data_IF_683293627807
#
_entry.id   IF_683293627807
#
_cell.length_a   1.000
_cell.length_b   1.000
_cell.length_c   1.000
_cell.angle_alpha   90.00
_cell.angle_beta   90.00
_cell.angle_gamma   90.00
#
_symmetry.space_group_name_H-M   'P 1'
#
loop_
_entity.id
_entity.type
_entity.pdbx_description
1 polymer ?
#
# COMPACT_ATOMS: atom_id res chain seq x y z
N UNK A 1 13.99 9.35 0.51
CA UNK A 1 14.01 9.07 -1.14
C UNK A 1 12.80 9.13 -1.89
N UNK A 2 12.46 9.80 -2.36
CA UNK A 2 11.14 10.15 -3.17
C UNK A 2 11.65 9.77 -4.93
N UNK A 3 10.37 8.89 -4.87
CA UNK A 3 10.19 7.93 -6.61
C UNK A 3 9.22 8.90 -7.14
N UNK A 4 8.89 9.56 -8.26
CA UNK A 4 8.15 9.77 -9.25
C UNK A 4 7.63 8.91 -10.55
N UNK A 5 6.65 9.23 -10.88
CA UNK A 5 6.45 8.30 -12.25
C UNK A 5 7.24 9.28 -13.23
N UNK A 6 7.36 8.41 -13.72
CA UNK A 6 8.14 8.72 -15.04
C UNK A 6 7.18 8.52 -16.17
N UNK A 7 7.01 9.93 -17.55
CA UNK A 7 6.08 9.89 -18.21
C UNK A 7 6.11 8.76 -19.58
N UNK A 8 5.33 8.07 -19.98
CA UNK A 8 5.50 6.80 -20.76
C UNK A 8 5.58 7.72 -22.39
N UNK A 9 5.63 8.54 -22.31
CA UNK A 9 5.79 9.39 -24.00
C UNK A 9 7.14 9.96 -24.40
N UNK A 10 7.27 10.59 -22.85
CA UNK A 10 8.41 11.53 -22.93
C UNK A 10 9.26 11.11 -22.37
N UNK A 11 9.65 10.11 -21.70
CA UNK A 11 10.83 9.55 -20.99
C UNK A 11 11.27 10.43 -19.74
N UNK A 12 10.20 11.89 -19.66
CA UNK A 12 10.74 12.80 -18.49
C UNK A 12 10.30 12.56 -17.26
N UNK A 13 10.65 13.10 -16.31
CA UNK A 13 9.52 13.21 -15.05
C UNK A 13 9.13 14.68 -14.61
N UNK A 14 8.89 14.39 -13.54
CA UNK A 14 8.27 15.88 -12.77
C UNK A 14 8.28 15.78 -11.45
N UNK A 15 9.45 16.09 -10.67
CA UNK A 15 9.74 15.53 -9.50
C UNK A 15 8.82 16.29 -8.18
N UNK A 16 7.45 16.28 -8.22
CA UNK A 16 6.96 16.67 -7.45
C UNK A 16 7.01 17.21 -5.50
N UNK A 17 7.44 15.47 -4.95
CA UNK A 17 7.26 15.23 -4.09
C UNK A 17 8.21 16.13 -3.37
N UNK A 18 9.67 16.80 -3.65
CA UNK A 18 10.77 17.33 -2.96
C UNK A 18 9.72 19.37 -2.85
N UNK A 19 8.57 19.05 -4.00
CA UNK A 19 7.78 20.84 -3.85
C UNK A 19 7.16 20.96 -2.56
N UNK A 20 6.52 19.32 -2.30
CA UNK A 20 5.32 19.35 -1.19
C UNK A 20 6.51 19.16 0.09
N UNK A 21 7.91 18.48 0.15
CA UNK A 21 8.86 19.01 1.60
C UNK A 21 9.61 20.13 1.80
N UNK A 22 8.92 21.09 1.21
CA UNK A 22 9.84 22.68 1.55
C UNK A 22 10.17 22.84 2.61
N UNK A 23 9.58 22.52 3.59
CA UNK A 23 9.88 22.57 5.09
C UNK A 23 11.03 22.63 5.84
N UNK A 24 11.71 21.39 5.05
CA UNK A 24 13.20 21.16 5.03
C UNK A 24 14.29 21.63 4.37
N UNK A 25 13.85 22.53 3.71
CA UNK A 25 14.76 23.36 2.78
C UNK A 25 15.88 24.30 3.90
N UNK A 26 17.39 23.45 3.84
CA UNK A 26 18.56 24.69 4.51
C UNK A 26 18.47 23.87 5.65
N UNK A 27 17.76 22.22 6.04
CA UNK A 27 17.96 21.30 7.10
C UNK A 27 18.77 20.77 6.76
N UNK A 28 20.37 20.93 7.58
CA UNK A 28 21.13 19.94 7.47
C UNK A 28 21.05 18.82 7.73
N UNK A 29 20.28 18.42 8.39
CA UNK A 29 20.45 16.95 9.00
C UNK A 29 19.71 16.10 8.01
N UNK A 30 18.15 16.40 7.28
CA UNK A 30 17.20 16.00 6.28
C UNK A 30 18.33 16.24 4.48
N UNK A 31 18.40 14.53 4.21
CA UNK A 31 18.81 14.81 3.11
C UNK A 31 17.89 14.31 2.16
N UNK A 32 17.25 15.37 0.60
CA UNK A 32 15.99 14.32 -0.15
C UNK A 32 16.76 14.47 -1.69
N UNK A 33 16.79 13.06 -1.90
CA UNK A 33 16.91 12.84 -3.02
C UNK A 33 15.38 12.26 -4.04
N UNK A 34 15.16 13.01 -4.96
CA UNK A 34 14.47 12.53 -5.62
C UNK A 34 14.63 12.06 -7.33
N UNK A 35 13.75 11.20 -7.07
CA UNK A 35 14.18 9.71 -8.62
C UNK A 35 12.98 9.39 -9.33
N UNK A 36 13.09 9.37 -10.43
CA UNK A 36 12.03 8.47 -11.10
C UNK A 36 12.01 7.13 -11.72
N UNK A 37 10.81 6.51 -11.39
CA UNK A 37 10.52 5.06 -11.94
C UNK A 37 11.44 4.77 -13.50
N UNK A 38 11.60 5.72 -14.22
CA UNK A 38 12.37 5.21 -15.50
C UNK A 38 11.70 3.92 -16.37
N UNK A 39 10.61 3.91 -16.18
CA UNK A 39 9.69 3.17 -17.10
C UNK A 39 9.69 1.32 -16.77
N UNK A 40 10.24 1.40 -15.24
CA UNK A 40 10.29 0.52 -14.33
C UNK A 40 9.11 0.35 -14.53
N UNK A 41 7.82 -1.36 -14.68
CA UNK A 41 6.78 -1.64 -14.43
C UNK A 41 6.91 -1.24 -13.09
N UNK A 42 7.58 -1.88 -11.77
CA UNK A 42 7.44 -1.78 -10.05
C UNK A 42 7.59 -0.42 -9.79
N UNK A 43 7.13 0.07 -8.69
CA UNK A 43 6.60 0.97 -8.20
C UNK A 43 7.76 2.08 -7.48
N UNK A 44 9.06 1.38 -7.88
CA UNK A 44 10.77 1.38 -7.81
C UNK A 44 11.10 1.66 -8.61
N UNK A 45 12.24 2.71 -8.70
CA UNK A 45 13.45 2.58 -9.65
C UNK A 45 14.62 1.88 -9.44
N UNK A 46 14.84 0.83 -10.30
CA UNK A 46 16.34 0.16 -10.41
C UNK A 46 17.39 0.32 -9.62
N UNK A 47 17.65 2.17 -9.76
CA UNK A 47 18.64 2.31 -8.43
C UNK A 47 18.15 2.92 -7.02
N UNK A 48 17.28 2.48 -6.76
CA UNK A 48 16.67 2.76 -5.39
C UNK A 48 17.20 2.04 -3.98
N UNK A 49 17.38 0.51 -4.52
CA UNK A 49 18.59 -0.16 -3.98
C UNK A 49 19.82 0.55 -3.76
N UNK A 50 20.75 0.52 -4.56
CA UNK A 50 21.79 1.64 -4.38
C UNK A 50 21.66 3.27 -4.13
N UNK A 51 20.73 3.41 -3.86
CA UNK A 51 20.78 4.89 -3.14
C UNK A 51 20.52 4.51 -1.84
N UNK A 52 19.54 3.98 -1.42
CA UNK A 52 19.48 3.22 -0.20
C UNK A 52 20.94 3.51 0.61
N UNK A 53 21.71 2.29 0.00
CA UNK A 53 23.41 1.96 0.33
C UNK A 53 24.40 2.57 0.37
N UNK A 54 24.14 4.20 -0.74
CA UNK A 54 24.73 5.15 -0.76
C UNK A 54 24.05 6.08 0.79
N UNK A 55 23.14 5.95 1.07
CA UNK A 55 22.63 7.16 2.35
C UNK A 55 23.19 6.69 3.44
N UNK A 56 23.65 4.70 3.81
CA UNK A 56 23.39 3.96 4.79
C UNK A 56 24.96 4.29 4.69
N UNK A 57 25.42 4.15 3.95
CA UNK A 57 27.30 3.93 3.95
C UNK A 57 27.68 5.69 4.16
N UNK A 58 26.73 6.96 4.11
CA UNK A 58 27.11 8.23 4.29
C UNK A 58 26.43 8.46 5.83
N UNK A 59 25.93 7.53 6.39
CA UNK A 59 26.17 7.45 8.31
C UNK A 59 24.29 7.92 8.09
N UNK A 60 23.48 7.61 7.57
CA UNK A 60 22.13 8.95 7.54
C UNK A 60 21.51 7.38 9.01
N UNK A 61 21.07 7.89 9.79
CA UNK A 61 20.18 6.81 10.66
C UNK A 61 18.76 6.46 10.31
N UNK A 62 18.04 7.44 9.68
CA UNK A 62 16.90 6.84 9.14
C UNK A 62 16.94 6.75 7.53
N UNK A 63 16.32 6.12 6.17
CA UNK A 63 15.78 6.25 5.48
C UNK A 63 14.39 5.89 5.01
N UNK A 64 13.71 6.77 4.80
CA UNK A 64 12.59 7.18 3.97
C UNK A 64 12.19 6.48 2.66
N UNK A 65 11.44 5.87 2.32
CA UNK A 65 11.33 5.57 0.87
C UNK A 65 10.07 6.02 0.74
N UNK A 66 9.87 6.64 -0.47
CA UNK A 66 8.20 6.99 -1.10
C UNK A 66 8.35 6.57 -2.21
N UNK A 67 7.03 5.75 -2.56
CA UNK A 67 6.77 4.95 -3.88
C UNK A 67 6.29 6.20 -4.85
N UNK A 68 6.26 5.44 -5.87
CA UNK A 68 5.47 6.35 -6.65
C UNK A 68 3.39 6.73 -6.57
N UNK A 69 3.54 5.71 -5.74
CA UNK A 69 1.44 5.78 -5.83
C UNK A 69 0.93 4.94 -6.78
N UNK A 70 0.50 3.92 -7.76
CA UNK A 70 -0.19 3.44 -8.23
C UNK A 70 -0.43 1.91 -8.72
N UNK A 71 -0.99 1.41 -7.92
CA UNK A 71 -1.73 0.04 -8.15
C UNK A 71 -1.01 -1.61 -7.52
N UNK A 72 -0.56 -2.62 -8.24
CA UNK A 72 -0.30 -3.38 -7.75
C UNK A 72 1.40 -3.92 -7.84
N UNK A 73 2.22 -2.77 -7.97
CA UNK A 73 3.61 -2.61 -8.62
C UNK A 73 4.52 -2.40 -7.59
N UNK A 74 3.90 -1.90 -6.34
CA UNK A 74 4.82 -1.37 -4.97
C UNK A 74 5.58 -2.50 -4.11
N UNK A 75 4.89 -3.90 -4.66
CA UNK A 75 5.58 -4.83 -4.30
C UNK A 75 6.90 -5.10 -3.35
N UNK A 76 7.66 -4.18 -4.56
CA UNK A 76 9.14 -4.07 -4.74
C UNK A 76 9.82 -3.77 -3.62
N UNK A 77 8.80 -3.11 -2.85
CA UNK A 77 9.43 -2.17 -1.30
C UNK A 77 9.74 -3.25 -0.25
N UNK A 78 9.26 -4.43 -0.25
CA UNK A 78 9.27 -5.41 0.69
C UNK A 78 11.12 -6.06 0.63
N UNK A 79 11.68 -5.80 -0.71
CA UNK A 79 13.01 -6.20 -0.81
C UNK A 79 14.07 -5.21 -0.75
N UNK A 80 13.70 -4.09 0.04
CA UNK A 80 14.28 -2.86 -0.15
C UNK A 80 14.06 -2.04 1.71
N UNK A 81 13.15 -2.11 2.04
CA UNK A 81 12.82 -1.36 3.41
C UNK A 81 12.59 -2.65 4.08
N UNK A 82 12.84 -2.05 5.72
CA UNK A 82 12.88 -2.84 6.80
C UNK A 82 11.33 -3.32 7.38
N UNK A 83 10.78 -1.92 7.29
CA UNK A 83 9.50 -1.93 7.37
C UNK A 83 8.22 -1.04 6.32
N UNK A 84 7.65 -1.52 6.12
CA UNK A 84 6.65 -1.04 4.99
C UNK A 84 5.45 -0.24 5.89
N UNK A 85 5.03 0.87 5.35
CA UNK A 85 3.90 1.90 5.82
C UNK A 85 3.12 2.11 4.15
N UNK A 86 1.92 1.23 4.35
CA UNK A 86 0.77 2.09 3.62
C UNK A 86 -0.57 3.27 4.14
N UNK A 87 -0.51 3.87 3.12
CA UNK A 87 -0.73 5.00 3.81
C UNK A 87 -2.33 4.80 2.83
N UNK A 88 -3.82 4.51 3.57
CA UNK A 88 -5.04 4.12 3.25
C UNK A 88 -5.47 5.94 3.21
N UNK A 89 -6.31 6.72 2.22
CA UNK A 89 -7.32 7.80 2.55
C UNK A 89 -8.51 7.42 3.35
N UNK A 90 -8.45 7.99 3.76
CA UNK A 90 -10.17 8.30 4.84
C UNK A 90 -10.95 8.46 3.83
N UNK A 91 -12.09 7.75 3.43
CA UNK A 91 -13.16 7.76 2.85
C UNK A 91 -13.79 7.20 1.59
N UNK A 92 -12.10 6.81 1.12
CA UNK A 92 -11.86 5.91 0.41
C UNK A 92 -12.43 4.32 0.30
N UNK A 93 -13.00 3.38 -0.64
CA UNK A 93 -13.32 2.30 -0.24
C UNK A 93 -11.77 1.29 -0.17
N UNK A 94 -11.79 0.97 0.94
CA UNK A 94 -10.80 0.07 1.33
C UNK A 94 -10.52 -1.16 0.48
N UNK A 95 -11.76 -1.73 -0.43
CA UNK A 95 -11.70 -2.61 -1.48
C UNK A 95 -10.74 -2.15 -2.60
N UNK A 96 -10.08 -1.10 -2.76
CA UNK A 96 -8.89 -0.74 -3.62
C UNK A 96 -7.64 -1.16 -2.82
N UNK A 97 -7.74 -1.42 -1.58
CA UNK A 97 -6.48 -2.03 -1.09
C UNK A 97 -6.52 -3.68 -1.47
N UNK A 98 -5.86 -4.13 -2.39
CA UNK A 98 -5.31 -5.41 -3.22
C UNK A 98 -4.52 -6.10 -2.17
N UNK A 99 -4.97 -7.68 -2.08
CA UNK A 99 -4.74 -8.56 -0.98
C UNK A 99 -2.80 -8.96 -1.02
N UNK A 100 -1.89 -8.68 -1.93
CA UNK A 100 -0.87 -8.59 -1.74
C UNK A 100 -0.16 -6.96 -1.63
N UNK A 101 -0.57 -6.26 -1.73
CA UNK A 101 -0.59 -4.78 -0.78
C UNK A 101 -0.86 -4.86 0.72
N UNK A 102 -2.38 -5.57 1.60
CA UNK A 102 -2.26 -6.04 2.77
C UNK A 102 -1.05 -7.05 3.37
N UNK A 103 -0.88 -7.93 2.63
CA UNK A 103 0.44 -8.90 2.50
C UNK A 103 1.10 -8.38 3.41
N UNK A 104 2.11 -7.15 2.69
CA UNK A 104 3.37 -6.61 3.08
C UNK A 104 3.25 -5.78 3.91
N UNK A 105 2.36 -5.03 4.32
CA UNK A 105 2.26 -3.96 5.09
C UNK A 105 2.21 -4.36 6.85
N UNK A 106 4.02 -4.01 7.05
CA UNK A 106 3.59 -3.76 8.82
C UNK A 106 3.00 -2.78 9.36
N UNK A 107 2.67 -1.68 8.75
CA UNK A 107 1.78 -0.53 9.51
C UNK A 107 0.88 0.36 8.33
N UNK A 108 -0.25 0.15 8.74
CA UNK A 108 -1.66 0.41 8.08
C UNK A 108 -1.66 2.40 8.84
N UNK A 109 -1.64 3.01 7.31
CA UNK A 109 -1.69 4.62 8.05
C UNK A 109 -3.36 5.18 7.60
N UNK A 110 -4.57 5.59 8.35
CA UNK A 110 -5.12 6.48 7.70
C UNK A 110 -5.26 7.61 7.79
N UNK A 111 -4.77 8.27 6.33
CA UNK A 111 -4.61 9.45 6.07
C UNK A 111 -5.90 10.57 5.71
N UNK A 112 -5.83 11.28 6.08
CA UNK A 112 -6.96 12.66 5.99
C UNK A 112 -7.83 12.41 6.94
N UNK A 113 -7.35 12.07 8.28
CA UNK A 113 -8.58 11.75 8.89
C UNK A 113 -9.16 12.74 9.50
N UNK A 114 -9.46 14.16 9.18
CA UNK A 114 -10.08 15.56 9.04
C UNK A 114 -11.22 15.28 8.42
N UNK A 115 -11.14 14.28 7.65
CA UNK A 115 -12.41 13.92 6.67
C UNK A 115 -13.45 12.85 7.36
N UNK A 116 -14.80 12.98 7.06
CA UNK A 116 -15.75 12.04 7.27
C UNK A 116 -15.56 11.11 6.66
N UNK A 117 -15.65 9.38 7.58
CA UNK A 117 -15.35 8.41 7.16
C UNK A 117 -14.11 7.63 7.51
N UNK A 118 -13.20 8.64 8.17
CA UNK A 118 -12.14 7.99 9.05
C UNK A 118 -11.85 6.75 9.85
N UNK A 119 -13.05 7.21 10.85
CA UNK A 119 -13.01 5.96 11.87
C UNK A 119 -13.76 4.63 11.35
N UNK A 120 -14.34 4.87 10.20
CA UNK A 120 -15.00 3.64 9.18
C UNK A 120 -14.36 2.56 8.81
N UNK A 121 -13.41 3.46 8.16
CA UNK A 121 -12.19 3.05 7.57
C UNK A 121 -11.11 2.20 7.93
N UNK A 122 -11.10 2.75 9.05
CA UNK A 122 -9.95 2.03 10.65
C UNK A 122 -11.06 0.71 11.02
N UNK A 123 -12.08 0.77 10.71
CA UNK A 123 -12.72 -0.22 11.68
C UNK A 123 -12.93 -1.09 10.04
N UNK A 124 -13.34 -1.02 8.75
CA UNK A 124 -12.87 -1.73 7.77
C UNK A 124 -11.66 -2.09 7.88
N UNK A 125 -10.58 -1.34 7.96
CA UNK A 125 -9.10 -2.17 7.68
C UNK A 125 -8.77 -3.46 9.08
N UNK A 126 -9.21 -2.77 10.43
CA UNK A 126 -9.40 -4.07 11.29
C UNK A 126 -9.64 -5.23 10.69
N UNK A 127 -11.08 -5.32 10.22
CA UNK A 127 -11.50 -6.30 9.96
C UNK A 127 -10.98 -7.18 8.81
N UNK A 128 -10.23 -6.57 7.84
CA UNK A 128 -9.80 -7.14 6.90
C UNK A 128 -8.59 -7.75 7.65
N UNK A 129 -7.51 -7.27 8.27
CA UNK A 129 -6.39 -7.95 8.95
C UNK A 129 -6.71 -9.18 9.56
N UNK A 130 -7.68 -8.98 10.40
CA UNK A 130 -8.23 -9.73 11.35
C UNK A 130 -8.44 -11.44 10.59
N UNK A 131 -9.35 -11.03 9.33
CA UNK A 131 -9.78 -12.13 8.84
C UNK A 131 -8.70 -13.14 7.98
N UNK A 132 -7.24 -12.36 7.54
CA UNK A 132 -6.20 -12.74 7.29
C UNK A 132 -5.26 -13.49 8.23
N UNK A 133 -5.62 -12.71 9.34
CA UNK A 133 -4.81 -13.46 10.24
C UNK A 133 -5.46 -14.53 10.94
N UNK A 134 -6.29 -15.39 10.67
CA UNK A 134 -7.16 -16.17 10.80
C UNK A 134 -6.57 -17.23 9.73
N UNK A 135 -5.96 -17.52 9.03
CA UNK A 135 -5.40 -18.69 8.13
C UNK A 135 -4.09 -19.30 8.56
N UNK A 136 -3.21 -18.84 9.41
CA UNK A 136 -2.21 -18.91 10.21
C UNK A 136 -1.77 -19.61 11.33
N UNK A 137 -1.86 -21.43 11.11
CA UNK A 137 -1.68 -22.15 12.04
C UNK A 137 -2.85 -22.43 12.99
N UNK A 138 -3.32 -24.13 12.60
CA UNK A 138 -3.67 -24.86 13.70
C UNK A 138 -5.34 -24.86 14.28
N UNK A 139 -5.73 -26.09 13.71
CA UNK A 139 -6.77 -26.77 14.35
C UNK A 139 -8.08 -26.50 14.69
N UNK A 140 -8.54 -26.85 13.53
CA UNK A 140 -10.07 -28.03 13.91
C UNK A 140 -11.29 -26.73 14.05
N UNK A 141 -12.49 -26.52 13.57
CA UNK A 141 -13.84 -26.67 13.42
C UNK A 141 -14.85 -25.40 12.99
N UNK A 142 -15.36 -25.81 12.13
CA UNK A 142 -17.46 -24.82 12.10
C UNK A 142 -16.88 -23.32 11.15
N UNK A 143 -17.18 -23.68 10.05
CA UNK A 143 -18.57 -23.75 9.61
C UNK A 143 -19.59 -22.70 9.92
N UNK A 144 -19.89 -21.49 9.06
CA UNK A 144 -21.31 -21.14 8.88
C UNK A 144 -21.40 -20.35 7.83
N UNK A 145 -21.82 -20.89 6.51
CA UNK A 145 -23.31 -20.10 5.70
C UNK A 145 -23.66 -21.21 4.88
N UNK A 146 -24.39 -21.70 5.60
CA UNK A 146 -25.66 -22.48 4.96
C UNK A 146 -26.68 -21.55 4.48
N UNK A 147 -26.72 -20.98 3.13
CA UNK A 147 -27.87 -21.07 2.14
C UNK A 147 -29.07 -21.58 2.78
N UNK A 148 -30.32 -20.95 3.90
CA UNK A 148 -31.68 -21.34 3.78
C UNK A 148 -32.48 -20.73 2.68
N UNK A 149 -32.85 -21.96 2.07
CA UNK A 149 -33.90 -21.50 0.33
C UNK A 149 -34.45 -22.53 1.08
N UNK A 150 -35.94 -22.43 2.18
CA UNK A 150 -36.75 -23.34 1.83
C UNK A 150 -37.37 -23.81 0.89
N UNK A 151 -37.36 -25.08 0.68
CA UNK A 151 -37.91 -26.32 0.07
C UNK A 151 -39.49 -26.08 0.47
N UNK A 152 -40.07 -26.20 -0.68
CA UNK A 152 -41.69 -25.92 -0.62
C UNK A 152 -42.47 -26.76 -2.04
N UNK A 153 -42.29 -27.87 -1.92
CA UNK A 153 -42.99 -29.18 -2.51
C UNK A 153 -43.96 -28.23 -3.77
N UNK A 154 -43.43 -29.61 -4.75
CA UNK A 154 -44.19 -30.08 -5.65
C UNK A 154 -45.02 -30.19 -6.29
N UNK A 155 -45.86 -29.43 -7.64
CA UNK A 155 -46.86 -30.01 -8.14
C UNK A 155 -46.76 -29.23 -9.51
N UNK A 156 -46.66 -29.83 -10.51
CA UNK A 156 -46.75 -29.51 -11.97
C UNK A 156 -47.06 -30.38 -13.03
N UNK A 157 -48.51 -30.39 -13.89
CA UNK A 157 -49.12 -31.69 -14.16
C UNK A 157 -49.33 -30.84 -15.76
N UNK A 158 -48.61 -32.04 -16.44
CA UNK A 158 -48.69 -31.40 -17.89
C UNK A 158 -49.92 -31.70 -18.68
N UNK A 159 -51.11 -30.81 -18.90
CA UNK A 159 -52.06 -31.38 -20.20
C UNK A 159 -51.66 -30.04 -20.86
#
# INVERSE_FOLDING_TARGET
IAIDPSSPFTGGAVLGDRIRMASTVGDMDVFVRSMSARGTLGGLSTATADAVKAMDAFGKDKIIIETVGAGQNEIDIVRTADTVAVLVPSGDEIQTLKAGILEIADVFVVNKADRDGADRTVQELRDMIQLDSGDGYGGGGGGHHSQEVIDAHDDWDPE
#
